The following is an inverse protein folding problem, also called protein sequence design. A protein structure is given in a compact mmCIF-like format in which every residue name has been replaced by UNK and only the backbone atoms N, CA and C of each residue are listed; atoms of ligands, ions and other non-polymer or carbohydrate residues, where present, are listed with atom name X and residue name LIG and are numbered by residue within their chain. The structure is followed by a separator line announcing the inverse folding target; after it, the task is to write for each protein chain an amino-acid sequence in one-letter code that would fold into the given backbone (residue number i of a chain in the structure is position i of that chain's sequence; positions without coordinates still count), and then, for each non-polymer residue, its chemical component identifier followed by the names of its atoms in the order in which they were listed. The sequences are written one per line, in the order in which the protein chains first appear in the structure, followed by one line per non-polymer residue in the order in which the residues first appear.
data_IF_921293556393
#
_entry.id   IF_921293556393
#
_cell.length_a   1.000
_cell.length_b   1.000
_cell.length_c   1.000
_cell.angle_alpha   90.00
_cell.angle_beta   90.00
_cell.angle_gamma   90.00
#
_symmetry.space_group_name_H-M   'P 1'
#
loop_
_entity.id
_entity.type
_entity.pdbx_description
1 polymer ?
#
# COMPACT_ATOMS: atom_id res chain seq x y z
N UNK A 1 8.64 7.53 -19.36
CA UNK A 1 7.73 6.26 -20.29
C UNK A 1 5.79 7.02 -20.05
N UNK A 2 5.58 6.95 -18.98
CA UNK A 2 4.04 6.74 -18.96
C UNK A 2 3.78 8.23 -18.88
N UNK A 3 4.64 9.41 -18.35
CA UNK A 3 4.81 10.67 -18.58
C UNK A 3 4.37 11.30 -19.90
N UNK A 4 4.70 10.13 -21.04
CA UNK A 4 4.96 10.81 -22.23
C UNK A 4 3.79 10.09 -23.03
N UNK A 5 3.30 9.10 -22.79
CA UNK A 5 2.49 7.74 -23.59
C UNK A 5 1.12 8.73 -23.12
N UNK A 6 0.49 9.07 -21.72
CA UNK A 6 -0.88 9.23 -21.17
C UNK A 6 -1.37 10.30 -21.85
N UNK A 7 -0.51 11.88 -21.89
CA UNK A 7 -0.92 12.80 -22.57
C UNK A 7 -1.27 12.24 -23.92
N UNK A 8 -0.95 11.44 -24.60
CA UNK A 8 -0.97 11.12 -26.31
C UNK A 8 -2.58 10.33 -26.38
N UNK A 9 -3.37 9.86 -25.06
CA UNK A 9 -4.31 8.89 -24.95
C UNK A 9 -5.43 10.37 -25.31
N UNK A 10 -6.85 9.25 -25.77
CA UNK A 10 -7.60 9.81 -25.71
C UNK A 10 -8.32 10.68 -24.48
N UNK A 11 -8.88 11.72 -24.10
CA UNK A 11 -9.14 12.39 -22.68
C UNK A 11 -10.54 11.71 -22.38
N UNK A 12 -11.06 11.46 -23.22
CA UNK A 12 -12.52 10.77 -23.07
C UNK A 12 -12.79 9.85 -22.86
N UNK A 13 -11.54 8.83 -22.59
CA UNK A 13 -11.96 7.53 -22.18
C UNK A 13 -10.56 6.95 -20.81
N UNK A 14 -10.87 5.85 -20.11
CA UNK A 14 -10.41 5.90 -18.98
C UNK A 14 -9.08 5.42 -19.50
N UNK A 15 -7.73 5.72 -18.84
CA UNK A 15 -6.61 4.80 -19.11
C UNK A 15 -6.08 3.90 -17.75
N UNK A 16 -5.41 2.90 -18.67
CA UNK A 16 -5.74 2.12 -17.95
C UNK A 16 -3.93 1.29 -18.25
N UNK A 17 -3.43 1.55 -16.53
CA UNK A 17 -2.04 0.95 -16.65
C UNK A 17 -2.03 -0.37 -16.17
N UNK A 18 -1.43 -1.07 -16.96
CA UNK A 18 -1.30 -3.07 -16.87
C UNK A 18 0.10 -3.37 -15.86
N UNK A 19 -0.03 -3.94 -14.44
CA UNK A 19 1.16 -4.06 -14.04
C UNK A 19 2.05 -3.92 -13.14
N UNK A 20 1.22 -2.43 -12.82
CA UNK A 20 2.35 -1.40 -11.68
C UNK A 20 1.53 -1.25 -10.88
N UNK A 21 2.48 -1.01 -9.70
CA UNK A 21 1.09 -1.38 -8.15
C UNK A 21 2.77 -0.62 -7.03
N UNK A 22 3.39 -0.02 -6.90
CA UNK A 22 4.70 0.55 -5.77
C UNK A 22 3.70 1.47 -5.76
N UNK A 23 3.34 2.20 -4.36
CA UNK A 23 2.39 3.68 -3.83
C UNK A 23 3.38 4.76 -4.89
N UNK A 24 4.66 4.76 -4.87
CA UNK A 24 5.45 5.76 -5.62
C UNK A 24 5.14 5.90 -7.77
N UNK A 25 4.74 4.69 -8.11
CA UNK A 25 4.76 4.20 -9.29
C UNK A 25 3.19 4.54 -9.90
N UNK A 26 1.96 4.56 -8.89
CA UNK A 26 0.51 4.98 -8.66
C UNK A 26 0.98 6.41 -8.46
N UNK A 27 1.24 6.80 -7.84
CA UNK A 27 0.95 7.99 -7.83
C UNK A 27 1.66 9.16 -8.78
N UNK A 28 3.17 8.53 -9.29
CA UNK A 28 3.22 9.29 -10.65
C UNK A 28 2.54 8.91 -11.65
N UNK A 29 2.10 7.93 -11.86
CA UNK A 29 0.99 7.18 -13.43
C UNK A 29 -0.32 8.58 -12.81
N UNK A 30 -0.97 8.58 -11.94
CA UNK A 30 -2.06 9.10 -11.90
C UNK A 30 -1.73 10.72 -12.46
N UNK A 31 -0.05 11.27 -11.35
CA UNK A 31 0.13 12.72 -11.95
C UNK A 31 0.38 12.61 -13.20
N UNK A 32 0.30 11.50 -14.25
CA UNK A 32 0.83 11.36 -15.47
C UNK A 32 -0.97 11.72 -16.49
N UNK A 33 -2.05 11.27 -15.88
CA UNK A 33 -3.22 11.03 -16.26
C UNK A 33 -3.58 9.50 -16.21
N UNK A 34 -3.79 8.67 -15.60
CA UNK A 34 -3.85 7.28 -15.78
C UNK A 34 -4.69 7.17 -14.74
N UNK A 35 -5.73 6.47 -14.89
CA UNK A 35 -7.43 6.43 -14.04
C UNK A 35 -7.32 4.99 -13.52
N UNK A 36 -6.80 3.46 -14.10
CA UNK A 36 -6.82 2.20 -14.21
C UNK A 36 -5.39 2.15 -13.57
N UNK A 37 -5.37 0.78 -12.06
CA UNK A 37 -4.33 -0.17 -12.44
C UNK A 37 -4.62 -1.38 -11.68
N UNK A 38 -3.62 -2.79 -12.24
CA UNK A 38 -3.70 -3.41 -11.44
C UNK A 38 -2.15 -4.46 -10.67
N UNK A 39 -2.32 -5.10 -9.75
CA UNK A 39 -1.08 -5.22 -9.77
C UNK A 39 -1.04 -6.76 -8.98
N UNK A 40 -0.30 -7.55 -8.71
CA UNK A 40 0.28 -8.40 -7.69
C UNK A 40 0.50 -8.11 -6.30
N UNK A 41 1.06 -6.96 -6.15
CA UNK A 41 1.98 -6.68 -5.20
C UNK A 41 0.95 -6.76 -3.72
N UNK A 42 0.27 -6.32 -3.63
CA UNK A 42 -0.38 -6.08 -2.10
C UNK A 42 -0.49 -7.71 -1.58
N UNK A 43 -1.00 -8.36 -2.63
CA UNK A 43 -1.30 -10.03 -2.12
C UNK A 43 -0.06 -11.12 -2.01
N UNK A 44 1.04 -10.09 -3.06
CA UNK A 44 2.30 -11.08 -2.93
C UNK A 44 2.92 -10.92 -2.13
N UNK A 45 3.02 -9.75 -1.53
CA UNK A 45 3.98 -9.10 -0.51
C UNK A 45 3.09 -9.53 0.59
N UNK A 46 1.85 -9.20 0.98
CA UNK A 46 1.43 -9.93 2.16
C UNK A 46 1.60 -11.25 2.95
N UNK A 47 1.52 -12.36 1.33
CA UNK A 47 1.85 -13.88 1.62
C UNK A 47 3.51 -14.14 1.66
N UNK A 48 4.47 -13.67 1.76
CA UNK A 48 5.84 -13.42 1.87
C UNK A 48 6.33 -12.45 3.23
N UNK A 49 5.46 -12.27 3.83
CA UNK A 49 5.82 -11.52 5.26
C UNK A 49 5.66 -10.28 5.10
N UNK A 50 5.38 -9.37 3.91
CA UNK A 50 5.51 -7.75 4.29
C UNK A 50 3.97 -7.10 4.21
N UNK A 51 3.76 -6.16 5.30
CA UNK A 51 2.30 -5.63 5.63
C UNK A 51 2.77 -4.40 4.75
N UNK A 52 2.28 -3.29 4.01
CA UNK A 52 2.52 -1.76 4.10
C UNK A 52 1.30 -0.83 4.81
N UNK A 53 2.08 0.14 5.16
CA UNK A 53 1.13 0.46 6.73
C UNK A 53 1.66 2.04 6.24
N UNK A 54 1.06 2.73 6.78
CA UNK A 54 1.40 4.09 6.93
C UNK A 54 2.63 4.86 7.78
N UNK A 55 3.28 3.76 8.35
CA UNK A 55 4.76 3.96 8.90
C UNK A 55 6.10 3.63 7.96
N UNK A 56 5.17 2.96 6.73
CA UNK A 56 6.54 2.15 5.90
C UNK A 56 6.36 0.78 5.99
N UNK A 57 7.12 0.30 5.34
CA UNK A 57 6.72 -1.72 5.44
C UNK A 57 6.94 -2.02 6.37
N UNK A 58 6.54 -3.28 6.78
CA UNK A 58 6.63 -4.26 7.64
C UNK A 58 6.87 -5.20 7.81
N UNK A 59 7.91 -6.23 7.40
CA UNK A 59 7.94 -7.17 7.61
C UNK A 59 8.04 -8.07 8.77
N UNK A 60 6.98 -8.78 8.61
CA UNK A 60 6.62 -9.46 10.25
C UNK A 60 7.04 -10.37 10.77
N UNK A 61 8.29 -11.33 9.90
CA UNK A 61 8.97 -12.22 10.00
C UNK A 61 10.07 -11.41 11.28
N UNK A 62 10.20 -10.27 11.28
CA UNK A 62 11.75 -9.42 11.89
C UNK A 62 11.20 -10.11 13.67
N UNK A 63 12.43 -10.37 14.20
CA UNK A 63 12.48 -10.63 15.49
C UNK A 63 11.87 -9.67 16.65
N UNK A 64 11.47 -8.22 16.08
CA UNK A 64 11.44 -7.55 17.12
C UNK A 64 9.86 -7.38 17.36
N UNK A 65 9.27 -8.07 16.43
CA UNK A 65 7.51 -8.54 16.45
C UNK A 65 7.29 -9.12 17.62
N UNK A 66 8.32 -9.86 17.97
CA UNK A 66 7.44 -11.32 18.72
C UNK A 66 6.71 -11.38 19.86
N UNK A 67 6.66 -10.32 20.06
CA UNK A 67 5.48 -9.92 21.59
C UNK A 67 5.42 -8.34 21.51
N UNK A 68 5.11 -7.79 20.05
CA UNK A 68 4.58 -6.23 19.93
C UNK A 68 3.04 -6.29 19.76
N UNK A 69 2.28 -5.49 21.04
CA UNK A 69 0.85 -5.85 20.65
C UNK A 69 0.32 -4.71 19.96
N UNK A 70 1.07 -4.39 19.38
CA UNK A 70 -0.07 -3.05 18.44
C UNK A 70 -0.30 -3.66 17.16
N UNK A 71 -1.33 -3.29 16.44
CA UNK A 71 -1.54 -3.58 15.69
C UNK A 71 -1.09 -3.07 14.29
N UNK A 72 -0.68 -4.11 12.88
CA UNK A 72 0.11 -3.51 11.82
C UNK A 72 -0.19 -2.10 11.80
N UNK A 73 -1.05 -1.63 11.71
CA UNK A 73 -0.66 -0.08 11.18
C UNK A 73 -2.28 0.62 12.10
N UNK A 74 -1.54 1.06 12.91
CA UNK A 74 -2.48 2.13 13.84
C UNK A 74 -3.66 3.51 12.89
N UNK A 75 -3.22 3.79 11.72
CA UNK A 75 -4.17 4.71 11.21
C UNK A 75 -5.00 3.66 10.18
N UNK A 76 -4.66 2.13 10.23
CA UNK A 76 -5.94 1.34 9.55
C UNK A 76 -6.58 0.50 10.07
N UNK A 77 -8.06 1.22 9.23
CA UNK A 77 -9.07 0.45 10.06
C UNK A 77 -9.79 -0.78 9.24
N UNK A 78 -9.15 -1.57 8.76
CA UNK A 78 -9.72 -2.99 8.12
C UNK A 78 -9.60 -4.08 9.44
N UNK A 79 -10.15 -4.72 9.19
CA UNK A 79 -11.02 -5.95 10.48
C UNK A 79 -9.72 -6.44 11.02
N UNK A 80 -8.27 -6.93 10.59
CA UNK A 80 -7.86 -7.39 10.90
C UNK A 80 -6.43 -6.64 11.60
N UNK A 81 -6.06 -5.20 11.60
CA UNK A 81 -5.87 -3.74 12.53
C UNK A 81 -6.56 -3.79 13.52
N UNK A 82 -8.05 -4.19 13.58
CA UNK A 82 -8.90 -4.06 14.68
C UNK A 82 -9.17 -4.97 15.53
N UNK A 83 -7.94 -6.59 14.94
CA UNK A 83 -8.44 -7.64 16.01
C UNK A 83 -6.84 -8.36 16.03
N UNK A 84 -6.19 -7.89 15.31
CA UNK A 84 -4.89 -8.49 15.48
C UNK A 84 -3.77 -7.68 15.50
N UNK A 85 -2.44 -7.97 16.48
CA UNK A 85 -1.22 -7.52 16.82
C UNK A 85 -0.07 -7.81 16.19
N UNK A 86 0.70 -7.31 16.06
CA UNK A 86 1.85 -8.26 15.35
C UNK A 86 2.50 -8.87 15.97
N UNK A 87 2.29 -9.39 16.74
CA UNK A 87 3.20 -10.38 17.28
C UNK A 87 2.08 -11.58 17.04
N UNK A 88 1.26 -12.02 17.39
CA UNK A 88 -0.14 -12.42 16.57
C UNK A 88 -0.03 -13.33 15.16
N UNK A 89 0.18 -11.81 14.04
CA UNK A 89 0.48 -12.20 12.88
C UNK A 89 1.86 -12.82 12.68
N UNK A 90 3.09 -11.92 12.91
CA UNK A 90 4.04 -13.10 13.40
C UNK A 90 4.21 -14.69 13.61
N UNK A 91 3.19 -14.83 14.68
CA UNK A 91 3.42 -16.23 15.11
C UNK A 91 2.72 -17.04 13.93
N UNK A 92 1.04 -16.64 14.02
CA UNK A 92 0.76 -17.39 12.57
C UNK A 92 1.55 -17.54 10.97
N UNK A 93 2.51 -16.29 10.97
CA UNK A 93 3.34 -16.43 9.61
C UNK A 93 4.05 -17.70 9.89
N UNK A 94 4.82 -17.68 11.46
CA UNK A 94 6.44 -18.66 11.66
C UNK A 94 5.47 -19.77 11.74
N UNK A 95 4.25 -20.42 12.26
CA UNK A 95 3.39 -21.51 12.68
C UNK A 95 3.11 -21.96 10.92
N UNK A 96 3.35 -20.98 9.80
CA UNK A 96 2.92 -21.34 8.33
C UNK A 96 1.00 -21.49 8.34
N UNK A 97 0.56 -21.18 9.10
CA UNK A 97 -0.63 -21.23 9.39
C UNK A 97 -1.64 -20.51 8.15
N UNK A 98 -2.20 -21.05 7.39
CA UNK A 98 -3.07 -20.55 6.15
C UNK A 98 -3.97 -18.95 6.90
N UNK A 99 -4.70 -18.74 8.01
CA UNK A 99 -5.19 -17.30 8.53
C UNK A 99 -3.90 -16.32 8.82
N UNK A 100 -2.78 -16.85 8.12
CA UNK A 100 -1.99 -15.27 8.32
C UNK A 100 -2.45 -14.59 6.77
N UNK A 101 -1.75 -15.76 5.75
CA UNK A 101 -2.47 -15.15 4.48
C UNK A 101 -3.64 -14.31 3.75
N UNK A 102 -4.72 -14.76 4.92
CA UNK A 102 -5.71 -14.13 4.77
C UNK A 102 -6.04 -12.90 5.63
N UNK A 103 -5.37 -12.56 6.30
CA UNK A 103 -5.36 -11.67 7.29
C UNK A 103 -4.35 -10.78 6.44
N UNK A 104 -3.24 -10.69 6.20
CA UNK A 104 -2.54 -9.74 5.49
C UNK A 104 -2.69 -9.86 4.15
N UNK A 105 -3.58 -10.52 3.35
CA UNK A 105 -4.07 -9.78 2.19
C UNK A 105 -5.07 -8.78 2.35
N UNK A 106 -6.01 -9.30 3.73
CA UNK A 106 -7.09 -8.30 3.72
C UNK A 106 -6.39 -6.15 4.51
N UNK A 107 -5.56 -6.72 4.93
CA UNK A 107 -5.04 -5.47 4.88
C UNK A 107 -4.31 -4.99 4.31
N UNK A 108 -3.32 -5.71 3.40
CA UNK A 108 -2.76 -4.99 2.48
C UNK A 108 -3.44 -4.41 1.28
N UNK A 109 -4.52 -5.16 0.68
CA UNK A 109 -5.91 -4.56 -0.19
C UNK A 109 -6.75 -3.91 0.50
N UNK A 110 -7.25 -3.15 1.94
CA UNK A 110 -7.05 -2.17 2.81
C UNK A 110 -6.66 -0.99 2.32
N UNK A 111 -5.13 -1.16 2.60
CA UNK A 111 -4.45 0.06 2.21
C UNK A 111 -4.25 0.52 1.00
N UNK A 112 -4.00 -0.25 -0.17
CA UNK A 112 -4.39 0.29 -1.56
C UNK A 112 -5.41 1.14 -1.46
N UNK A 113 -6.52 -0.10 -1.26
CA UNK A 113 -7.96 0.99 -1.99
C UNK A 113 -7.87 2.45 -0.85
N UNK A 114 -7.31 2.27 0.15
CA UNK A 114 -7.49 3.89 1.25
C UNK A 114 -5.93 4.70 0.62
N UNK A 115 -5.30 4.27 0.06
CA UNK A 115 -4.02 5.02 -1.15
C UNK A 115 -5.41 5.43 -1.80
N UNK A 116 -5.70 4.82 -2.79
CA UNK A 116 -6.51 5.12 -3.89
C UNK A 116 -7.80 6.18 -3.25
N UNK A 117 -8.65 5.95 -2.30
CA UNK A 117 -9.61 7.22 -1.95
C UNK A 117 -9.03 7.97 -1.67
N UNK A 118 -7.98 8.59 -0.68
CA UNK A 118 -6.96 9.49 -0.60
C UNK A 118 -6.43 10.31 -1.76
N UNK A 119 -5.93 9.50 -2.67
CA UNK A 119 -5.70 10.31 -4.39
C UNK A 119 -6.80 10.75 -4.69
N UNK A 120 -8.16 9.79 -4.78
CA UNK A 120 -9.20 10.60 -5.56
C UNK A 120 -9.37 11.54 -4.92
N UNK A 121 -10.08 11.94 -3.26
CA UNK A 121 -10.31 13.07 -2.68
C UNK A 121 -8.99 14.03 -2.62
N UNK A 122 -7.79 13.64 -3.11
CA UNK A 122 -7.36 15.01 -3.00
C UNK A 122 -7.18 15.44 -4.91
N UNK A 123 -7.45 14.96 -5.58
CA UNK A 123 -7.29 15.31 -7.01
C UNK A 123 -8.79 16.21 -6.92
N UNK A 124 -9.72 15.89 -6.71
CA UNK A 124 -10.86 16.67 -6.44
C UNK A 124 -10.73 17.89 -5.39
N UNK A 125 -9.90 17.94 -4.10
CA UNK A 125 -10.03 19.31 -3.34
C UNK A 125 -8.53 20.11 -3.81
N UNK A 126 -8.06 19.59 -4.98
CA UNK A 126 -7.01 20.27 -5.94
C UNK A 126 -5.73 20.14 -5.11
N UNK A 127 -5.61 19.41 -3.84
CA UNK A 127 -4.43 19.22 -2.99
C UNK A 127 -3.37 18.02 -3.19
N UNK A 128 -3.82 17.00 -4.60
CA UNK A 128 -2.88 16.02 -5.02
C UNK A 128 -1.81 16.09 -4.79
N UNK A 129 -0.67 17.32 -5.78
CA UNK A 129 0.51 17.27 -5.33
C UNK A 129 1.11 17.97 -3.94
N UNK A 130 0.73 18.13 -3.50
CA UNK A 130 0.85 18.16 -1.66
C UNK A 130 0.96 16.45 -1.28
N UNK A 131 0.06 16.00 -1.56
CA UNK A 131 -0.57 14.51 -1.27
C UNK A 131 0.49 13.67 -1.85
N UNK A 132 1.00 13.56 -3.05
CA UNK A 132 1.89 13.31 -3.51
C UNK A 132 3.38 13.54 -3.21
N UNK A 133 3.53 14.93 -2.49
CA UNK A 133 4.84 15.17 -1.76
C UNK A 133 5.07 14.32 -0.40
N UNK A 134 4.19 14.31 -0.23
CA UNK A 134 4.12 14.02 1.54
C UNK A 134 4.20 12.40 1.27
N UNK A 135 3.86 11.81 0.67
CA UNK A 135 3.82 10.52 0.61
C UNK A 135 5.05 10.35 -0.05
N UNK A 136 6.00 10.68 -1.04
CA UNK A 136 7.29 10.31 -1.63
C UNK A 136 8.09 10.68 -0.36
N UNK A 137 7.75 11.91 0.38
CA UNK A 137 8.71 11.75 1.73
C UNK A 137 8.83 10.52 2.55
N UNK A 138 8.10 10.34 2.91
CA UNK A 138 7.00 9.46 4.42
C UNK A 138 8.33 8.50 3.50
N UNK A 139 8.25 7.49 2.05
CA UNK A 139 8.73 6.48 1.18
C UNK A 139 10.22 6.62 1.21
N UNK A 140 10.96 8.14 1.51
CA UNK A 140 12.39 8.35 1.33
C UNK A 140 12.57 8.10 2.38
N UNK A 141 11.73 8.38 4.15
CA UNK A 141 12.06 8.23 5.25
C UNK A 141 12.34 6.79 5.87
N UNK A 142 11.18 6.09 5.12
CA UNK A 142 10.93 4.80 5.34
C UNK A 142 12.49 3.81 4.92
N UNK A 143 13.03 4.33 3.66
CA UNK A 143 14.26 3.87 3.50
C UNK A 143 15.49 3.87 3.60
N UNK A 144 15.40 5.18 4.70
CA UNK A 144 16.48 5.66 5.25
C UNK A 144 16.46 4.97 7.10
N UNK A 145 15.32 4.69 7.55
CA UNK A 145 15.30 3.78 8.54
C UNK A 145 15.41 2.49 8.44
N UNK A 146 15.14 1.90 7.60
CA UNK A 146 15.46 0.27 7.35
C UNK A 146 17.14 -0.34 7.37
#
# INVERSE_FOLDING_TARGET
AVGVLAPELPEDRPRYLMGVGTVRDILEAVAAGVDLFDCVIPTRNARNGLLHTSRGPVVVKHARYRTCPEPPDPQCSCPTCQTCSLGYLRHLYMAREAAYVVLATVHNLHFYLTLMRQVRSAIIDGRFAELRQGISADLAAAVEAS
#
